data_IF_976089605882
#
_entry.id   IF_976089605882
#
_cell.length_a   1.000
_cell.length_b   1.000
_cell.length_c   1.000
_cell.angle_alpha   90.00
_cell.angle_beta   90.00
_cell.angle_gamma   90.00
#
_symmetry.space_group_name_H-M   'P 1'
#
loop_
_entity.id
_entity.type
_entity.pdbx_description
1 polymer ?
#
# COMPACT_ATOMS: atom_id res chain seq x y z
N UNK A 1 8.18 -14.15 -12.31
CA UNK A 1 6.61 -13.78 -11.61
C UNK A 1 5.54 -13.78 -12.65
N UNK A 2 4.52 -14.40 -12.26
CA UNK A 2 3.84 -14.57 -13.38
C UNK A 2 2.79 -13.14 -12.53
N UNK A 3 2.28 -12.47 -12.97
CA UNK A 3 1.07 -11.46 -12.76
C UNK A 3 -0.27 -11.91 -13.31
N UNK A 4 -0.92 -12.30 -12.14
CA UNK A 4 -2.66 -12.29 -12.51
C UNK A 4 -3.88 -11.29 -12.32
N UNK A 5 -4.04 -10.61 -13.76
CA UNK A 5 -5.65 -9.34 -13.24
C UNK A 5 -6.60 -10.26 -13.00
N UNK A 6 -7.53 -9.41 -13.24
CA UNK A 6 -8.86 -9.77 -12.61
C UNK A 6 -9.42 -11.09 -13.47
N UNK A 7 -9.33 -10.93 -14.87
CA UNK A 7 -9.26 -11.79 -15.89
C UNK A 7 -9.16 -13.65 -15.59
N UNK A 8 -7.66 -13.78 -15.14
CA UNK A 8 -7.32 -14.78 -14.70
C UNK A 8 -7.93 -14.86 -13.25
N UNK A 9 -8.16 -14.58 -12.23
CA UNK A 9 -8.59 -15.11 -11.19
C UNK A 9 -9.24 -13.18 -10.37
N UNK A 10 -10.65 -13.52 -10.48
CA UNK A 10 -11.43 -12.75 -9.98
C UNK A 10 -11.82 -12.70 -8.46
N UNK A 11 -11.30 -11.94 -7.71
CA UNK A 11 -11.62 -11.99 -5.63
C UNK A 11 -13.05 -11.54 -5.42
N UNK A 12 -14.08 -11.63 -6.62
CA UNK A 12 -15.22 -11.69 -6.39
C UNK A 12 -16.09 -12.91 -6.42
N UNK A 13 -15.46 -13.62 -7.19
CA UNK A 13 -15.92 -15.17 -7.25
C UNK A 13 -14.73 -15.84 -6.05
N UNK A 14 -15.16 -16.47 -4.80
CA UNK A 14 -14.78 -17.29 -3.69
C UNK A 14 -14.19 -18.72 -4.27
N UNK A 15 -15.38 -19.09 -4.76
CA UNK A 15 -15.27 -20.72 -5.10
C UNK A 15 -14.38 -21.39 -6.45
N UNK A 16 -14.02 -19.97 -7.17
CA UNK A 16 -12.76 -20.05 -8.49
C UNK A 16 -11.82 -20.01 -7.46
N UNK A 17 -11.08 -19.21 -6.28
CA UNK A 17 -9.76 -18.72 -5.87
C UNK A 17 -9.22 -20.52 -5.66
N UNK A 18 -9.54 -20.77 -4.72
CA UNK A 18 -8.81 -22.24 -4.54
C UNK A 18 -8.31 -23.07 -5.46
N UNK A 19 -9.49 -23.77 -6.45
CA UNK A 19 -8.90 -24.55 -7.63
C UNK A 19 -7.90 -23.99 -8.40
N UNK A 20 -7.88 -22.29 -8.65
CA UNK A 20 -7.00 -21.33 -9.70
C UNK A 20 -5.81 -21.00 -9.10
N UNK A 21 -5.48 -21.24 -7.84
CA UNK A 21 -4.42 -21.23 -7.07
C UNK A 21 -3.48 -22.56 -6.82
N UNK A 22 -4.24 -23.81 -6.77
CA UNK A 22 -3.93 -25.36 -6.97
C UNK A 22 -3.89 -25.73 -7.70
N UNK A 23 -4.09 -25.06 -9.26
CA UNK A 23 -3.69 -25.33 -10.55
C UNK A 23 -2.47 -24.49 -10.96
N UNK A 24 -2.09 -23.39 -10.29
CA UNK A 24 -1.32 -22.66 -10.92
C UNK A 24 0.39 -22.79 -10.72
N UNK A 25 0.78 -24.27 -9.89
CA UNK A 25 2.05 -24.51 -9.53
C UNK A 25 2.85 -23.19 -9.19
N UNK A 26 2.42 -22.47 -8.38
CA UNK A 26 2.94 -21.11 -7.73
C UNK A 26 3.55 -21.71 -6.95
N UNK A 27 5.42 -21.29 -6.57
CA UNK A 27 5.98 -21.62 -5.30
C UNK A 27 6.20 -20.74 -4.56
N UNK A 28 5.35 -19.31 -4.42
CA UNK A 28 5.04 -18.53 -3.67
C UNK A 28 3.53 -17.66 -3.94
N UNK A 29 2.76 -17.02 -3.23
CA UNK A 29 1.56 -16.27 -3.92
C UNK A 29 2.01 -14.88 -3.03
N UNK A 30 1.63 -13.71 -3.81
CA UNK A 30 1.58 -12.45 -3.37
C UNK A 30 0.40 -11.59 -3.38
N UNK A 31 -0.56 -11.56 -2.43
CA UNK A 31 -1.62 -10.79 -3.13
C UNK A 31 -1.62 -9.51 -2.52
N UNK A 32 -1.62 -8.48 -3.83
CA UNK A 32 -1.58 -6.96 -4.03
C UNK A 32 -2.88 -6.35 -4.36
N UNK A 33 -3.66 -7.30 -4.74
CA UNK A 33 -5.25 -6.91 -5.17
C UNK A 33 -6.11 -6.58 -4.12
N UNK A 34 -6.74 -5.43 -4.10
CA UNK A 34 -7.47 -5.04 -3.24
C UNK A 34 -8.43 -4.19 -3.59
N UNK A 35 -9.74 -3.65 -2.68
CA UNK A 35 -10.69 -2.54 -2.61
C UNK A 35 -9.64 -1.60 -2.10
N UNK A 36 -9.50 -0.09 -2.94
CA UNK A 36 -8.61 0.60 -2.70
C UNK A 36 -9.45 2.14 -2.84
N UNK A 37 -10.59 2.23 -3.08
CA UNK A 37 -10.89 3.49 -3.37
C UNK A 37 -11.71 3.79 -1.58
N UNK A 38 -10.76 4.72 -0.78
CA UNK A 38 -11.46 4.47 0.42
C UNK A 38 -12.24 5.25 0.80
N UNK A 39 -12.98 6.27 0.00
CA UNK A 39 -14.14 7.39 0.13
C UNK A 39 -15.22 6.50 -0.10
N UNK A 40 -15.25 5.56 -1.18
CA UNK A 40 -16.21 4.72 -1.67
C UNK A 40 -16.35 3.77 -0.80
N UNK A 41 -15.67 2.99 -0.51
CA UNK A 41 -15.37 2.11 0.51
C UNK A 41 -16.67 2.35 1.88
N UNK A 42 -16.85 3.31 2.37
CA UNK A 42 -17.75 4.10 3.39
C UNK A 42 -18.94 4.06 2.50
N UNK A 43 -19.80 3.80 1.40
CA UNK A 43 -20.74 3.07 1.09
C UNK A 43 -20.92 1.54 -0.03
N UNK A 44 -19.92 0.86 0.70
CA UNK A 44 -19.82 -0.61 -0.12
C UNK A 44 -18.98 -1.39 1.01
N UNK A 45 -19.50 -1.67 2.11
CA UNK A 45 -18.76 -2.17 2.89
C UNK A 45 -18.87 -3.59 2.27
N UNK A 46 -19.42 -4.82 2.12
CA UNK A 46 -19.88 -6.00 2.15
C UNK A 46 -18.56 -6.38 0.91
N UNK A 47 -18.68 -5.41 -0.74
CA UNK A 47 -17.62 -5.96 -1.57
C UNK A 47 -16.04 -5.86 -1.52
N UNK A 48 -16.30 -4.68 0.06
CA UNK A 48 -14.96 -4.28 0.51
C UNK A 48 -14.02 -5.35 1.56
N UNK A 49 -15.31 -5.97 2.34
CA UNK A 49 -14.68 -6.82 3.01
C UNK A 49 -14.99 -8.17 1.87
N UNK A 50 -15.60 -8.60 0.93
CA UNK A 50 -15.41 -9.37 0.43
C UNK A 50 -14.06 -9.38 -0.33
N UNK A 51 -13.12 -8.62 -0.78
CA UNK A 51 -12.31 -8.37 -1.52
C UNK A 51 -11.34 -7.87 -0.25
N UNK A 52 -10.95 -7.42 0.64
CA UNK A 52 -9.99 -7.38 1.31
C UNK A 52 -10.20 -7.91 2.38
N UNK A 53 -10.69 -8.81 3.17
CA UNK A 53 -10.93 -10.28 4.08
C UNK A 53 -10.94 -11.64 3.55
N UNK A 54 -12.16 -11.53 2.83
CA UNK A 54 -12.80 -13.09 2.88
C UNK A 54 -11.86 -13.51 1.55
N UNK A 55 -12.02 -13.26 0.52
CA UNK A 55 -10.76 -13.27 -0.39
C UNK A 55 -9.73 -13.88 -0.17
N UNK A 56 -8.80 -13.16 0.26
CA UNK A 56 -7.55 -12.90 0.53
C UNK A 56 -7.77 -14.06 2.15
N UNK A 57 -8.16 -14.56 2.76
CA UNK A 57 -8.20 -15.44 3.62
C UNK A 57 -8.59 -16.94 2.75
N UNK A 58 -9.37 -17.18 1.72
CA UNK A 58 -9.59 -18.01 0.81
C UNK A 58 -8.10 -18.47 0.38
N UNK A 59 -7.88 -17.01 -0.32
CA UNK A 59 -6.47 -17.66 -0.53
C UNK A 59 -4.89 -18.36 -0.12
N UNK A 60 -5.19 -17.64 1.25
CA UNK A 60 -4.09 -17.65 2.50
C UNK A 60 -4.62 -19.82 2.96
N UNK A 61 -5.86 -19.71 2.97
CA UNK A 61 -5.93 -21.29 3.15
C UNK A 61 -5.33 -22.31 2.47
N UNK A 62 -6.03 -21.84 0.88
CA UNK A 62 -5.59 -22.90 -0.15
C UNK A 62 -3.88 -22.79 -0.66
N UNK A 63 -3.09 -21.63 -0.10
CA UNK A 63 -1.43 -21.72 -0.22
C UNK A 63 -0.98 -22.45 0.72
N UNK A 64 -1.72 -22.24 2.13
CA UNK A 64 -1.28 -23.60 3.54
C UNK A 64 -1.58 -24.52 3.01
N UNK A 65 -2.47 -25.43 2.24
CA UNK A 65 -2.71 -26.98 2.02
C UNK A 65 -2.34 -26.86 0.51
N UNK A 66 -1.80 -26.32 0.19
CA UNK A 66 -0.31 -26.39 -0.56
C UNK A 66 1.12 -26.65 -0.34
N UNK A 67 1.30 -25.95 0.88
CA UNK A 67 2.84 -25.51 1.51
C UNK A 67 3.14 -24.72 1.18
N UNK A 68 3.09 -23.48 0.20
CA UNK A 68 3.28 -22.69 -0.26
C UNK A 68 2.98 -20.89 0.62
N UNK A 69 4.19 -19.88 0.61
CA UNK A 69 4.18 -19.07 1.03
C UNK A 69 3.12 -17.81 0.85
N UNK A 70 2.41 -17.22 1.64
CA UNK A 70 1.56 -16.39 0.72
C UNK A 70 1.40 -14.98 1.58
N UNK A 71 1.87 -14.12 1.31
CA UNK A 71 2.07 -12.62 1.21
C UNK A 71 1.06 -11.54 0.46
N UNK A 72 0.19 -11.14 2.01
CA UNK A 72 -0.91 -9.99 2.27
C UNK A 72 -0.36 -8.84 2.16
N UNK A 73 -0.49 -7.70 1.28
CA UNK A 73 0.11 -6.31 0.94
C UNK A 73 -1.65 -6.08 1.93
N UNK A 74 -1.08 -5.50 2.97
CA UNK A 74 -2.32 -4.47 4.04
C UNK A 74 -1.80 -2.97 3.97
N UNK A 75 -1.94 -2.34 4.79
CA UNK A 75 -2.11 -0.99 4.93
C UNK A 75 -1.86 -0.06 6.67
N UNK A 76 -1.39 1.31 6.45
CA UNK A 76 -0.87 1.96 7.60
C UNK A 76 -2.30 2.57 7.86
N UNK A 77 -3.76 2.65 7.50
CA UNK A 77 -5.03 2.68 7.46
C UNK A 77 -5.78 1.57 8.81
N UNK A 78 -5.07 0.17 9.29
CA UNK A 78 -5.23 -0.41 10.14
C UNK A 78 -4.89 0.43 11.76
N UNK A 79 -4.36 1.93 11.58
CA UNK A 79 -4.11 2.41 12.48
C UNK A 79 -5.17 3.84 12.85
N UNK A 80 -5.26 4.45 14.15
CA UNK A 80 -5.70 5.83 14.08
C UNK A 80 -5.21 7.10 13.97
N UNK A 81 -3.46 6.95 13.66
CA UNK A 81 -2.93 7.91 13.47
C UNK A 81 -2.47 8.72 14.21
N UNK A 82 -3.15 8.59 15.90
CA UNK A 82 -2.82 9.05 17.06
C UNK A 82 -1.37 9.06 17.53
N UNK A 83 -0.52 8.09 17.37
CA UNK A 83 1.07 7.55 17.89
C UNK A 83 2.09 8.84 17.45
N UNK A 84 2.30 8.99 18.63
CA UNK A 84 4.17 10.06 18.13
C UNK A 84 4.83 8.72 17.81
N UNK A 85 5.17 9.40 16.45
CA UNK A 85 6.25 8.59 15.42
C UNK A 85 5.90 7.50 14.88
N UNK A 86 6.76 6.83 14.42
CA UNK A 86 6.39 5.80 13.54
C UNK A 86 5.41 4.18 14.39
N UNK A 87 4.63 3.92 13.77
CA UNK A 87 4.30 2.42 14.26
C UNK A 87 4.59 1.29 14.04
N UNK A 88 4.80 0.39 14.98
CA UNK A 88 5.53 -0.85 14.80
C UNK A 88 4.64 -1.78 14.71
N UNK A 89 5.22 -3.27 13.93
CA UNK A 89 4.31 -4.12 14.28
C UNK A 89 3.64 -4.60 14.86
N UNK A 90 3.79 -4.35 16.44
CA UNK A 90 2.93 -4.80 17.66
C UNK A 90 2.20 -4.07 18.24
N UNK A 91 2.24 -2.86 17.58
CA UNK A 91 1.12 -1.57 18.11
C UNK A 91 -0.40 -2.42 17.66
N UNK A 92 -1.18 -1.77 18.67
CA UNK A 92 -3.01 -1.85 18.54
C UNK A 92 -3.56 -1.28 17.54
N UNK A 93 -4.17 -1.90 16.00
CA UNK A 93 -4.78 -1.93 15.23
C UNK A 93 -6.06 -0.68 15.96
N UNK A 94 -6.40 0.32 15.44
CA UNK A 94 -7.65 0.92 15.77
C UNK A 94 -8.07 2.01 14.48
N UNK A 95 -8.91 0.90 13.28
CA UNK A 95 -8.96 1.59 12.49
C UNK A 95 -10.28 2.63 11.99
N UNK A 96 -10.01 3.66 11.61
CA UNK A 96 -11.08 4.74 11.11
C UNK A 96 -12.03 4.46 10.44
N UNK A 97 -11.83 3.73 8.96
CA UNK A 97 -12.85 3.97 8.11
C UNK A 97 -13.55 2.40 7.60
N UNK A 98 -13.68 2.74 7.17
CA UNK A 98 -14.09 1.32 6.29
C UNK A 98 -13.24 0.53 5.57
N UNK A 99 -12.54 1.09 4.47
CA UNK A 99 -11.56 0.54 4.19
C UNK A 99 -9.99 0.06 5.21
N UNK A 100 -9.45 0.43 6.29
CA UNK A 100 -8.94 0.30 7.23
C UNK A 100 -9.42 -0.98 7.87
N UNK A 101 -10.71 -0.95 8.60
CA UNK A 101 -11.69 -1.98 8.89
C UNK A 101 -11.40 -3.28 8.15
N UNK A 102 -11.68 -3.24 6.92
CA UNK A 102 -11.46 -4.54 6.23
C UNK A 102 -9.98 -5.03 5.71
N UNK A 103 -8.88 -4.22 6.00
CA UNK A 103 -7.60 -4.49 5.88
C UNK A 103 -7.62 -5.46 7.19
N UNK A 104 -7.52 -4.83 8.35
CA UNK A 104 -7.40 -5.43 9.47
C UNK A 104 -8.39 -6.81 9.85
N UNK A 105 -9.42 -7.26 9.42
CA UNK A 105 -9.96 -8.12 9.25
C UNK A 105 -9.45 -9.20 8.17
N UNK A 106 -9.03 -8.82 7.25
CA UNK A 106 -7.68 -9.28 6.64
C UNK A 106 -6.52 -9.93 6.99
N UNK A 107 -6.03 -8.96 7.53
CA UNK A 107 -5.06 -9.43 8.63
C UNK A 107 -5.42 -10.91 9.71
N UNK A 108 -6.02 -10.74 10.20
CA UNK A 108 -7.06 -11.36 10.90
C UNK A 108 -7.25 -12.91 10.26
N UNK A 109 -7.56 -13.20 9.50
CA UNK A 109 -7.71 -14.11 8.85
C UNK A 109 -6.61 -15.02 8.11
N UNK A 110 -6.44 -14.17 7.30
CA UNK A 110 -4.65 -14.50 6.83
C UNK A 110 -3.84 -14.94 7.91
N UNK A 111 -3.40 -14.50 8.78
CA UNK A 111 -2.57 -14.87 9.97
C UNK A 111 -3.12 -15.97 10.41
N UNK A 112 -4.24 -16.33 10.76
CA UNK A 112 -4.69 -17.54 11.23
C UNK A 112 -4.96 -19.03 10.38
N UNK A 113 -4.69 -18.29 8.94
CA UNK A 113 -4.47 -19.47 8.18
C UNK A 113 -3.02 -19.69 8.02
N UNK A 114 -1.73 -18.98 8.74
CA UNK A 114 -0.52 -18.83 8.51
C UNK A 114 -0.04 -18.24 7.47
N UNK A 115 -0.24 -17.09 6.90
CA UNK A 115 -0.06 -16.45 5.77
C UNK A 115 1.16 -15.05 6.28
N UNK A 116 1.20 -14.74 5.29
CA UNK A 116 2.16 -13.09 6.24
C UNK A 116 1.79 -12.05 5.88
N UNK A 117 2.00 -10.94 6.19
CA UNK A 117 1.58 -9.75 6.41
C UNK A 117 2.41 -8.60 5.71
N UNK A 118 2.09 -7.98 4.76
CA UNK A 118 3.11 -6.93 4.91
C UNK A 118 2.14 -5.76 4.43
N UNK A 119 2.49 -4.54 5.89
CA UNK A 119 1.77 -3.33 5.81
C UNK A 119 2.59 -2.07 5.31
N UNK A 120 2.01 -1.13 4.25
CA UNK A 120 2.51 -0.14 3.32
C UNK A 120 1.64 0.81 3.87
N UNK A 121 2.28 1.98 3.45
CA UNK A 121 1.31 3.30 2.99
C UNK A 121 2.32 3.85 1.66
N UNK A 122 1.02 5.27 1.46
CA UNK A 122 1.64 6.03 0.62
C UNK A 122 1.74 5.34 -0.78
N UNK A 123 1.34 4.30 -1.58
CA UNK A 123 2.15 3.88 -2.51
C UNK A 123 2.07 5.07 -4.07
N UNK A 124 2.90 4.72 -4.34
CA UNK A 124 2.89 5.76 -5.53
C UNK A 124 3.91 4.41 -6.49
N UNK A 125 3.60 4.73 -8.20
CA UNK A 125 4.45 4.13 -9.47
C UNK A 125 4.49 5.07 -10.62
N UNK A 126 5.04 4.57 -11.44
CA UNK A 126 5.42 5.09 -12.50
C UNK A 126 3.79 5.49 -13.81
N UNK A 127 3.24 4.44 -13.22
CA UNK A 127 2.15 4.02 -13.63
C UNK A 127 0.65 3.95 -13.04
N UNK A 128 -0.51 3.82 -13.73
CA UNK A 128 -1.45 3.80 -13.36
C UNK A 128 -2.08 4.76 -12.14
N UNK A 129 -3.39 5.21 -11.95
CA UNK A 129 -3.77 6.42 -10.76
C UNK A 129 -3.17 6.01 -9.25
N UNK A 130 -2.11 7.23 -9.62
CA UNK A 130 -2.09 7.42 -8.12
C UNK A 130 -1.45 9.33 -7.92
N UNK A 131 -0.71 9.32 -6.64
CA UNK A 131 -0.84 10.37 -5.94
C UNK A 131 0.10 10.95 -7.61
N UNK A 132 1.36 10.76 -7.82
CA UNK A 132 1.98 11.65 -8.51
C UNK A 132 1.51 11.67 -9.96
N UNK A 133 0.46 10.69 -10.77
CA UNK A 133 0.10 11.39 -11.81
C UNK A 133 -1.43 11.99 -11.35
N UNK A 134 -2.05 11.47 -10.34
CA UNK A 134 -2.68 13.10 -10.04
C UNK A 134 -2.33 14.61 -10.11
N UNK A 135 -1.10 14.87 -9.23
CA UNK A 135 -0.35 15.72 -9.33
C UNK A 135 0.11 16.40 -10.87
N UNK A 136 0.80 15.72 -11.80
CA UNK A 136 1.11 15.94 -12.97
C UNK A 136 -0.41 16.01 -13.57
N UNK A 137 -0.99 15.70 -13.38
CA UNK A 137 -2.62 16.10 -13.93
C UNK A 137 -3.01 17.60 -13.69
N UNK A 138 -3.09 17.79 -12.55
CA UNK A 138 -3.44 18.97 -12.04
C UNK A 138 -2.44 20.30 -12.47
N UNK A 139 -1.58 19.80 -12.26
CA UNK A 139 -0.48 20.66 -13.05
C UNK A 139 -0.94 21.26 -14.60
N UNK A 140 -1.36 20.36 -15.34
CA UNK A 140 -1.90 20.80 -16.69
C UNK A 140 -2.97 21.61 -16.76
N UNK A 141 -3.40 21.75 -15.73
CA UNK A 141 -4.79 22.57 -16.05
C UNK A 141 -4.59 23.16 -14.78
N UNK A 142 -4.02 23.67 -13.92
CA UNK A 142 -4.11 24.47 -12.82
C UNK A 142 -2.57 25.35 -12.50
N UNK A 143 -1.76 26.46 -12.20
CA UNK A 143 -0.67 26.63 -11.80
C UNK A 143 -0.44 26.29 -10.26
N UNK A 144 -1.52 26.34 -9.68
CA UNK A 144 -1.58 26.49 -7.92
C UNK A 144 -2.33 24.84 -7.77
N UNK A 145 -1.75 24.63 -6.39
CA UNK A 145 -2.63 23.21 -6.04
C UNK A 145 -3.01 23.04 -4.50
N UNK A 146 -3.52 22.84 -3.75
CA UNK A 146 -4.24 22.80 -2.59
C UNK A 146 -3.57 21.10 -2.19
N UNK A 147 -2.51 21.35 -0.70
CA UNK A 147 -2.48 20.22 -0.61
C UNK A 147 -2.37 19.94 0.94
N UNK A 148 -3.01 18.99 1.46
CA UNK A 148 -3.16 18.66 2.73
C UNK A 148 -1.36 18.13 3.33
N UNK A 149 -1.11 19.31 4.40
CA UNK A 149 0.00 19.40 5.30
C UNK A 149 -0.03 18.75 6.72
N UNK A 150 -1.23 18.12 7.38
CA UNK A 150 -1.07 17.89 8.31
C UNK A 150 -1.63 16.52 8.68
N UNK A 151 -1.47 15.62 7.33
CA UNK A 151 -0.76 14.24 7.37
C UNK A 151 0.29 13.78 7.11
N UNK A 152 1.15 12.76 7.88
CA UNK A 152 2.40 13.05 8.07
C UNK A 152 2.43 11.34 7.33
N UNK A 153 3.28 10.81 6.48
CA UNK A 153 3.31 9.58 6.24
C UNK A 153 4.70 9.38 5.21
N UNK A 154 4.98 8.31 4.99
CA UNK A 154 6.04 7.57 4.17
C UNK A 154 5.98 6.90 2.66
N UNK A 155 5.64 7.96 1.77
CA UNK A 155 5.66 7.62 0.20
C UNK A 155 6.70 6.60 0.11
N UNK A 156 5.71 5.27 -0.58
CA UNK A 156 6.50 4.07 -1.09
C UNK A 156 6.56 3.92 -2.49
N UNK A 157 7.33 3.57 -3.02
CA UNK A 157 7.47 3.01 -4.48
C UNK A 157 7.22 1.54 -4.73
N UNK A 158 6.29 2.00 -6.06
CA UNK A 158 5.78 0.18 -5.68
C UNK A 158 6.74 -0.60 -6.43
N UNK A 159 7.78 -0.29 -7.08
CA UNK A 159 9.25 -1.46 -7.53
C UNK A 159 9.81 -1.97 -6.28
N UNK A 160 10.24 -0.69 -5.03
CA UNK A 160 10.76 -1.22 -4.10
C UNK A 160 9.88 -2.17 -2.88
N UNK A 161 8.49 -1.83 -2.61
CA UNK A 161 7.68 -2.50 -2.63
C UNK A 161 7.60 -4.01 -2.70
N UNK A 162 7.76 -4.16 -4.13
CA UNK A 162 7.26 -5.45 -4.99
C UNK A 162 8.60 -6.29 -4.46
N UNK A 163 9.90 -6.00 -4.47
CA UNK A 163 10.99 -6.62 -3.92
C UNK A 163 11.11 -7.19 -2.76
N UNK A 164 10.24 -5.95 -1.91
CA UNK A 164 10.18 -6.35 -0.27
C UNK A 164 9.43 -7.64 -0.12
N UNK A 165 7.93 -7.63 -1.04
CA UNK A 165 7.28 -8.78 -1.18
C UNK A 165 7.96 -9.85 -1.57
N UNK A 166 8.37 -9.88 -2.54
CA UNK A 166 9.34 -10.86 -3.29
C UNK A 166 10.54 -11.44 -1.96
N UNK A 167 11.00 -10.23 -1.29
CA UNK A 167 12.60 -11.45 -0.40
C UNK A 167 11.86 -11.78 0.90
N UNK A 168 10.55 -11.17 1.16
CA UNK A 168 9.82 -12.29 2.40
C UNK A 168 9.41 -13.35 2.17
N UNK A 169 8.50 -13.34 0.55
CA UNK A 169 7.64 -14.77 0.12
C UNK A 169 9.13 -15.59 -0.21
N UNK A 170 10.66 -15.69 0.39
CA UNK A 170 11.54 -15.99 -0.03
C UNK A 170 12.63 -16.64 0.87
N UNK A 171 12.26 -15.94 2.49
CA UNK A 171 12.69 -16.16 3.57
C UNK A 171 11.90 -17.59 4.58
N UNK A 172 12.32 -18.55 4.72
CA UNK A 172 12.00 -19.38 5.43
C UNK A 172 11.10 -18.51 7.28
N UNK A 173 10.30 -19.37 7.52
CA UNK A 173 9.78 -19.06 9.13
C UNK A 173 8.90 -17.86 9.12
N UNK A 174 8.64 -17.18 7.84
CA UNK A 174 7.85 -15.65 7.81
C UNK A 174 6.07 -15.88 8.33
N UNK A 175 6.18 -17.29 8.26
CA UNK A 175 4.34 -17.96 8.57
C UNK A 175 3.93 -17.06 9.59
N UNK A 176 3.01 -16.74 9.48
CA UNK A 176 2.05 -16.25 10.91
C UNK A 176 2.83 -14.26 10.86
N UNK A 177 4.12 -14.04 10.35
CA UNK A 177 4.24 -13.11 10.81
C UNK A 177 3.92 -11.75 10.12
N UNK A 178 4.25 -10.56 10.61
CA UNK A 178 3.81 -9.08 10.12
C UNK A 178 4.85 -8.60 10.08
N UNK A 179 5.14 -7.47 9.14
CA UNK A 179 6.16 -6.68 8.63
C UNK A 179 5.77 -5.38 8.14
N UNK A 180 6.60 -4.46 8.39
CA UNK A 180 6.43 -2.74 7.86
C UNK A 180 7.40 -2.93 6.43
N UNK A 181 7.03 -2.38 5.58
CA UNK A 181 7.70 -1.74 4.59
C UNK A 181 7.26 -0.35 4.22
N UNK A 182 7.86 0.92 4.27
CA UNK A 182 7.25 2.04 3.98
C UNK A 182 8.55 2.70 3.55
N UNK A 183 8.54 4.03 2.84
CA UNK A 183 10.12 4.43 2.55
C UNK A 183 10.46 5.06 3.72
N UNK A 184 11.89 5.28 3.61
CA UNK A 184 12.79 5.72 4.95
C UNK A 184 12.42 7.00 5.43
N UNK A 185 12.07 7.88 5.04
CA UNK A 185 11.85 9.25 5.25
C UNK A 185 10.62 9.72 5.51
N UNK A 186 10.31 10.89 6.27
CA UNK A 186 8.77 11.16 7.07
C UNK A 186 8.57 12.36 5.49
N UNK A 187 7.06 12.54 5.32
CA UNK A 187 6.73 13.50 4.26
C UNK A 187 5.02 13.85 4.54
N UNK A 188 4.64 15.05 4.75
CA UNK A 188 3.37 15.77 4.24
C UNK A 188 2.69 15.02 2.91
N UNK A 189 1.65 15.14 2.68
CA UNK A 189 0.96 15.27 1.22
C UNK A 189 1.69 16.21 0.06
N UNK A 190 1.67 17.60 1.45
CA UNK A 190 2.37 18.95 0.57
C UNK A 190 3.86 18.75 -0.06
N UNK A 191 4.41 18.24 1.02
CA UNK A 191 5.92 17.66 0.80
C UNK A 191 6.12 16.76 -0.63
N UNK A 192 5.45 15.86 -0.14
CA UNK A 192 5.73 15.06 -1.66
C UNK A 192 4.84 15.33 -2.74
N UNK A 193 4.06 16.79 -2.39
CA UNK A 193 3.86 17.50 -3.96
C UNK A 193 4.67 17.87 -4.46
N UNK A 194 5.01 18.66 -3.35
CA UNK A 194 6.79 19.48 -4.13
C UNK A 194 7.92 19.03 -4.77
N UNK A 195 8.09 17.90 -4.20
CA UNK A 195 8.98 16.41 -4.23
C UNK A 195 8.45 16.38 -6.14
N UNK A 196 7.10 15.89 -5.85
CA UNK A 196 6.63 15.92 -7.58
C UNK A 196 7.31 17.03 -8.39
N UNK A 197 7.13 17.99 -8.13
CA UNK A 197 6.79 19.10 -8.84
C UNK A 197 8.58 19.54 -9.26
N UNK A 198 9.03 19.45 -8.22
CA UNK A 198 10.58 19.55 -8.09
C UNK A 198 11.18 18.13 -9.55
N UNK A 199 10.69 17.42 -9.36
CA UNK A 199 11.13 15.93 -10.39
C UNK A 199 10.57 16.56 -11.85
N UNK A 200 9.45 16.49 -11.92
CA UNK A 200 8.56 17.30 -13.33
C UNK A 200 9.25 18.45 -13.81
N UNK A 201 9.53 19.86 -13.01
CA UNK A 201 10.46 20.75 -13.54
C UNK A 201 11.88 20.19 -14.41
N UNK A 202 12.58 19.40 -13.27
CA UNK A 202 13.96 19.06 -13.60
C UNK A 202 13.84 18.34 -15.09
N UNK A 203 12.88 17.77 -15.76
CA UNK A 203 12.57 16.86 -16.73
C UNK A 203 12.18 18.00 -17.91
N UNK A 204 11.68 19.48 -17.68
CA UNK A 204 11.04 20.37 -18.61
C UNK A 204 9.18 20.06 -18.69
N UNK A 205 8.91 19.21 -17.41
CA UNK A 205 7.43 19.26 -17.79
C UNK A 205 6.37 19.77 -16.42
N UNK A 206 5.45 20.57 -16.74
CA UNK A 206 4.83 21.42 -15.96
C UNK A 206 4.55 21.09 -14.28
N UNK A 207 4.63 22.36 -13.75
CA UNK A 207 4.80 21.95 -12.43
C UNK A 207 4.03 23.13 -11.74
N UNK A 208 3.04 23.09 -10.67
CA UNK A 208 2.26 23.72 -9.99
C UNK A 208 2.59 24.16 -9.22
N UNK A 209 1.91 25.57 -8.21
CA UNK A 209 2.24 25.83 -6.84
C UNK A 209 1.83 24.70 -5.75
N UNK A 210 2.21 24.44 -4.82
CA UNK A 210 1.87 23.89 -3.57
C UNK A 210 1.22 24.97 -3.17
N UNK A 211 -0.04 24.98 -2.26
CA UNK A 211 -0.69 25.40 -1.39
C UNK A 211 -0.86 24.69 -0.22
N UNK A 212 -0.37 24.33 0.50
CA UNK A 212 -0.71 23.88 2.19
C UNK A 212 -1.94 24.35 2.39
N UNK A 213 -2.72 22.95 2.60
CA UNK A 213 -4.04 23.58 3.69
C UNK A 213 -4.07 22.49 4.82
N UNK A 214 -5.30 22.69 5.75
CA UNK A 214 -5.16 21.45 6.62
C UNK A 214 -6.14 20.49 6.36
N UNK A 215 -6.31 19.59 7.00
CA UNK A 215 -7.13 18.51 6.78
C UNK A 215 -8.25 18.82 6.85
N UNK A 216 -9.21 19.69 7.61
CA UNK A 216 -10.00 20.02 8.11
C UNK A 216 -10.97 21.22 6.72
N UNK A 217 -9.71 21.56 6.03
CA UNK A 217 -10.00 22.29 4.55
C UNK A 217 -10.57 21.80 4.06
N UNK A 218 -10.02 20.32 3.65
CA UNK A 218 -10.18 19.42 2.68
C UNK A 218 -11.57 17.48 3.06
N UNK A 219 -12.39 18.52 3.06
CA UNK A 219 -13.29 17.18 4.09
C UNK A 219 -13.40 16.30 2.89
N UNK A 220 -13.32 15.08 3.69
CA UNK A 220 -13.39 13.62 2.87
C UNK A 220 -14.67 12.53 3.25
N UNK A 221 -15.12 11.75 2.54
CA UNK A 221 -16.24 11.09 3.11
C UNK A 221 -15.32 9.88 4.14
N UNK A 222 -14.44 9.36 4.09
CA UNK A 222 -13.45 8.63 4.99
C UNK A 222 -12.99 8.95 5.39
N UNK A 223 -12.99 8.95 7.11
CA UNK A 223 -11.62 9.66 7.94
C UNK A 223 -10.34 9.23 7.62
N UNK A 224 -9.14 10.40 7.69
CA UNK A 224 -8.20 9.85 7.22
C UNK A 224 -7.17 9.89 8.30
N UNK A 225 -5.94 8.86 8.85
CA UNK A 225 -5.16 9.30 9.71
C UNK A 225 -4.30 10.15 9.69
N UNK A 226 -3.95 10.68 10.74
CA UNK A 226 -3.01 12.07 10.64
C UNK A 226 -1.51 11.58 10.58
N UNK A 227 -1.19 10.45 11.43
CA UNK A 227 0.11 9.58 11.31
C UNK A 227 0.01 8.48 10.59
N UNK A 228 0.22 8.34 9.18
CA UNK A 228 0.84 7.08 8.61
C UNK A 228 2.21 6.32 8.63
N UNK A 229 3.41 6.76 9.57
CA UNK A 229 4.55 6.17 9.94
C UNK A 229 4.86 5.05 9.82
N UNK A 230 5.20 4.12 9.13
CA UNK A 230 5.26 2.67 9.56
C UNK A 230 7.11 2.46 9.46
N UNK A 231 7.29 2.09 11.16
CA UNK A 231 8.98 1.41 10.86
C UNK A 231 8.97 0.35 10.23
N UNK A 232 10.13 -0.03 9.74
CA UNK A 232 10.34 -0.53 8.97
C UNK A 232 11.73 -1.32 9.06
N UNK A 233 12.37 -1.35 10.25
CA UNK A 233 13.33 -1.73 11.04
C UNK A 233 13.58 -3.33 11.17
N UNK A 234 12.18 -4.36 11.31
CA UNK A 234 11.65 -5.67 11.22
C UNK A 234 12.29 -6.01 10.33
N UNK A 235 11.83 -5.70 8.70
CA UNK A 235 12.04 -6.01 8.02
C UNK A 235 13.36 -5.81 7.36
N UNK A 236 13.85 -4.68 8.05
CA UNK A 236 15.12 -4.40 7.40
C UNK A 236 16.49 -5.52 8.48
N UNK A 237 15.82 -5.91 9.31
CA UNK A 237 16.52 -6.85 10.50
C UNK A 237 16.30 -8.21 9.63
N UNK A 238 15.62 -8.50 9.30
CA UNK A 238 15.08 -10.22 8.25
C UNK A 238 16.20 -10.19 6.95
N UNK A 239 15.96 -8.93 6.25
CA UNK A 239 15.84 -9.04 4.95
C UNK A 239 17.80 -8.70 4.75
N UNK A 240 18.31 -7.92 5.29
CA UNK A 240 19.70 -6.91 5.23
C UNK A 240 19.40 -5.73 4.24
N UNK A 241 18.35 -5.22 4.10
CA UNK A 241 17.97 -4.25 2.81
C UNK A 241 16.99 -3.02 3.46
N UNK A 242 17.14 -2.34 3.23
CA UNK A 242 16.07 -1.10 4.16
C UNK A 242 15.48 -0.19 2.94
N UNK A 243 14.38 0.61 3.52
CA UNK A 243 13.60 1.17 2.44
C UNK A 243 14.35 2.00 1.76
N UNK A 244 14.36 3.09 1.00
CA UNK A 244 15.72 4.06 0.23
C UNK A 244 14.49 5.40 0.29
N UNK A 245 15.32 6.90 0.67
CA UNK A 245 14.29 7.93 0.68
C UNK A 245 13.29 8.01 -0.07
N UNK A 246 12.38 8.07 0.16
CA UNK A 246 11.26 8.60 -1.18
C UNK A 246 11.30 9.87 -2.17
N UNK A 247 12.20 10.20 -1.79
CA UNK A 247 12.92 11.34 -3.01
C UNK A 247 13.69 11.08 -3.92
N UNK A 248 14.51 9.75 -3.78
CA UNK A 248 15.39 8.69 -4.37
C UNK A 248 14.44 7.97 -5.29
N UNK A 249 13.65 7.41 -4.34
CA UNK A 249 12.36 6.35 -5.51
C UNK A 249 11.45 7.41 -6.45
N UNK A 250 11.20 8.54 -5.89
CA UNK A 250 10.57 9.56 -6.46
C UNK A 250 11.19 9.59 -8.13
N UNK A 251 12.79 10.14 -7.86
CA UNK A 251 13.15 10.14 -8.89
C UNK A 251 13.42 9.02 -10.07
N UNK A 252 13.88 8.02 -9.40
CA UNK A 252 13.74 6.35 -10.72
C UNK A 252 12.40 6.57 -10.82
N UNK A 253 11.24 6.86 -10.41
CA UNK A 253 9.76 6.50 -10.65
C UNK A 253 9.29 6.95 -12.44
N UNK A 254 10.06 8.18 -12.01
CA UNK A 254 10.35 9.52 -12.95
C UNK A 254 11.24 9.02 -14.15
N UNK A 255 12.19 8.60 -13.90
CA UNK A 255 13.14 7.66 -14.64
C UNK A 255 12.17 6.58 -15.63
N UNK A 256 11.79 5.68 -14.91
CA UNK A 256 10.93 4.94 -15.11
C UNK A 256 9.68 5.13 -16.28
N UNK A 257 8.98 6.46 -15.94
CA UNK A 257 8.24 6.75 -16.85
C UNK A 257 8.56 7.67 -18.08
N UNK A 258 9.65 7.81 -18.45
CA UNK A 258 10.40 8.39 -19.84
C UNK A 258 11.02 7.28 -20.52
N UNK A 259 11.22 5.92 -19.93
CA UNK A 259 11.63 5.03 -20.69
C UNK A 259 10.60 4.18 -21.47
#
# INVERSE_FOLDING_TARGET
VEAWGREQLDLSDPDSIARKLSDSGASAVINAAAYTAVDAAENDASNVLLLNARAPGIMARACAALGVPFVYLSSDYVFDGAKIGAYVEIDARAPLNVYGRSKAEGEDVVLAAGGCIVRTSWVFAAEGKNFVRTMLALAQRSDRVSVVSDQIGRPTWSDDLARACLAIAAQPGVSGEIFHFAGADDASWADFAEGVFVEAAARGMQRAQVSPILSAEYPTAAARPANSRLDSSKFAALTGSAPRPWREALRLCFDQMNA
#
